data_IF_149991286662
#
_entry.id   IF_149991286662
#
_cell.length_a   1.000
_cell.length_b   1.000
_cell.length_c   1.000
_cell.angle_alpha   90.00
_cell.angle_beta   90.00
_cell.angle_gamma   90.00
#
_symmetry.space_group_name_H-M   'P 1'
#
loop_
_entity.id
_entity.type
_entity.pdbx_description
1 polymer ?
#
# COMPACT_ATOMS: atom_id res chain seq x y z
N UNK A 1 -9.56 9.56 25.28
CA UNK A 1 -9.55 9.60 23.73
C UNK A 1 -9.59 11.31 23.81
N UNK A 2 -8.11 11.33 22.97
CA UNK A 2 -8.40 13.31 23.13
C UNK A 2 -9.41 13.87 21.47
N UNK A 3 -10.00 13.26 20.66
CA UNK A 3 -10.74 13.32 19.93
C UNK A 3 -12.01 12.70 19.48
N UNK A 4 -13.10 13.04 18.89
CA UNK A 4 -13.92 12.14 18.65
C UNK A 4 -13.59 11.87 17.13
N UNK A 5 -14.63 10.38 17.19
CA UNK A 5 -14.43 10.19 15.83
C UNK A 5 -14.19 10.85 14.40
N UNK A 6 -13.11 11.08 14.15
CA UNK A 6 -12.71 12.37 12.43
C UNK A 6 -12.60 13.73 12.86
N UNK A 7 -12.59 13.92 14.60
CA UNK A 7 -12.19 15.42 14.41
C UNK A 7 -10.94 15.70 14.88
N UNK A 8 -9.86 14.64 15.38
CA UNK A 8 -8.63 15.04 15.35
C UNK A 8 -8.01 15.54 13.95
N UNK A 9 -6.72 15.64 14.13
CA UNK A 9 -5.90 16.64 12.85
C UNK A 9 -5.77 15.03 12.21
N UNK A 10 -5.36 15.64 10.83
CA UNK A 10 -5.12 14.85 9.66
C UNK A 10 -3.25 14.65 9.42
N UNK A 11 -3.15 13.35 9.69
CA UNK A 11 -1.60 12.87 9.62
C UNK A 11 -1.51 12.29 8.58
N UNK A 12 -0.20 12.40 7.45
CA UNK A 12 0.13 11.51 6.33
C UNK A 12 1.34 10.51 6.97
N UNK A 13 1.23 9.50 7.01
CA UNK A 13 2.36 8.57 7.35
C UNK A 13 2.78 8.00 5.90
N UNK A 14 4.13 8.41 5.99
CA UNK A 14 5.00 7.88 4.66
C UNK A 14 5.48 6.53 5.03
N UNK A 15 5.44 5.46 4.38
CA UNK A 15 6.07 4.18 4.08
C UNK A 15 7.16 3.81 3.38
N UNK A 16 8.20 3.71 3.55
CA UNK A 16 9.28 3.68 2.42
C UNK A 16 9.18 2.51 1.91
N UNK A 17 9.92 2.08 0.45
CA UNK A 17 9.13 0.37 0.01
C UNK A 17 9.97 -0.38 0.44
N UNK A 18 11.34 0.13 1.31
CA UNK A 18 11.98 -1.23 2.29
C UNK A 18 11.17 -1.59 3.44
N UNK A 19 10.37 -0.54 3.69
CA UNK A 19 9.63 -0.76 5.44
C UNK A 19 8.40 -1.92 4.78
N UNK A 20 8.16 -2.03 4.16
CA UNK A 20 7.28 -3.34 3.28
C UNK A 20 7.88 -4.69 3.02
N UNK A 21 9.08 -4.70 2.92
CA UNK A 21 9.85 -6.32 2.67
C UNK A 21 9.96 -6.15 1.45
N UNK A 22 10.60 -7.98 1.05
CA UNK A 22 11.19 -8.09 -0.13
C UNK A 22 9.93 -8.81 -1.10
N UNK A 23 8.99 -9.74 -0.31
CA UNK A 23 7.67 -10.48 -0.59
C UNK A 23 6.69 -10.27 -0.24
N UNK A 24 5.49 -11.20 -0.80
CA UNK A 24 4.50 -10.72 -0.33
C UNK A 24 3.95 -11.65 1.05
N UNK A 25 4.87 -12.17 1.76
CA UNK A 25 4.66 -13.34 3.21
C UNK A 25 5.37 -12.10 4.20
N UNK A 26 6.41 -11.47 3.49
CA UNK A 26 7.36 -10.84 4.38
C UNK A 26 6.38 -9.21 4.58
N UNK A 27 5.84 -8.81 3.62
CA UNK A 27 4.89 -7.43 3.33
C UNK A 27 3.72 -7.64 4.20
N UNK A 28 3.25 -8.97 4.28
CA UNK A 28 2.06 -9.22 5.06
C UNK A 28 2.62 -9.09 6.29
N UNK A 29 2.96 -9.54 7.13
CA UNK A 29 3.75 -9.70 8.23
C UNK A 29 4.08 -8.02 9.06
N UNK A 30 4.61 -7.15 8.19
CA UNK A 30 5.32 -5.97 8.31
C UNK A 30 3.78 -5.24 8.44
N UNK A 31 3.26 -5.57 7.36
CA UNK A 31 2.10 -4.13 7.34
C UNK A 31 1.02 -4.86 8.60
N UNK A 32 0.91 -5.87 9.28
CA UNK A 32 -0.54 -6.02 10.32
C UNK A 32 0.45 -5.45 11.60
N UNK A 33 1.93 -5.12 11.93
CA UNK A 33 2.36 -4.62 12.71
C UNK A 33 2.21 -2.73 12.65
N UNK A 34 2.40 -2.44 11.25
CA UNK A 34 2.33 -1.13 10.63
C UNK A 34 0.70 -0.80 10.99
N UNK A 35 0.05 -1.57 10.72
CA UNK A 35 -2.15 -1.60 10.93
C UNK A 35 -2.04 -1.35 12.65
N UNK A 36 -1.26 -1.89 13.09
CA UNK A 36 -1.52 -2.08 14.93
C UNK A 36 -1.47 -0.19 15.20
N UNK A 37 -0.17 -0.04 14.40
CA UNK A 37 0.37 1.52 14.74
C UNK A 37 -0.71 2.88 14.18
N UNK A 38 -1.27 2.68 13.39
CA UNK A 38 -2.04 3.28 11.66
C UNK A 38 -3.94 3.01 13.10
N UNK A 39 -4.32 2.04 13.21
CA UNK A 39 -5.50 2.41 13.75
C UNK A 39 -5.25 2.74 15.59
N UNK A 40 -4.12 2.34 16.28
CA UNK A 40 -4.29 3.16 17.69
C UNK A 40 -4.59 4.76 17.31
N UNK A 41 -4.06 5.61 16.27
CA UNK A 41 -4.36 6.79 16.17
C UNK A 41 -5.68 7.11 15.43
N UNK A 42 -5.90 6.09 14.56
CA UNK A 42 -7.64 6.47 14.22
C UNK A 42 -8.79 5.97 15.37
N UNK A 43 -8.06 4.93 15.93
CA UNK A 43 -8.80 5.06 17.73
C UNK A 43 -8.82 6.21 18.52
N UNK A 44 -7.93 6.91 18.52
CA UNK A 44 -7.70 8.26 19.15
C UNK A 44 -8.89 9.34 18.39
N UNK A 45 -9.16 9.04 17.29
CA UNK A 45 -10.00 10.17 16.37
C UNK A 45 -8.84 10.98 15.17
N UNK A 46 -7.58 10.41 14.96
CA UNK A 46 -7.09 11.37 13.89
C UNK A 46 -7.48 10.42 12.68
N UNK A 47 -7.54 11.40 11.41
CA UNK A 47 -7.60 11.27 10.42
C UNK A 47 -6.26 10.89 9.75
N UNK A 48 -6.00 9.46 9.27
CA UNK A 48 -4.60 9.01 9.05
C UNK A 48 -4.68 8.99 7.40
N UNK A 49 -3.89 9.00 6.33
CA UNK A 49 -3.48 9.02 5.03
C UNK A 49 -1.92 8.30 4.96
N UNK A 50 -1.81 7.02 4.32
CA UNK A 50 -1.23 6.34 4.25
C UNK A 50 -0.45 6.38 3.16
N UNK A 51 0.70 6.99 2.65
CA UNK A 51 1.60 6.92 1.59
C UNK A 51 2.50 5.67 1.50
N UNK A 52 3.32 5.50 0.49
CA UNK A 52 4.16 3.90 0.29
C UNK A 52 4.71 4.74 -0.97
N UNK A 53 6.16 4.04 -0.44
CA UNK A 53 6.83 3.76 -2.23
C UNK A 53 6.98 2.23 -2.49
N UNK A 54 7.42 1.73 -3.84
CA UNK A 54 6.65 0.24 -4.33
C UNK A 54 8.23 0.16 -4.99
N UNK A 55 9.35 0.12 -4.80
CA UNK A 55 10.66 -0.31 -5.34
C UNK A 55 10.58 -1.74 -5.47
N UNK A 56 10.90 -2.68 -4.12
CA UNK A 56 10.66 -3.65 -4.11
C UNK A 56 9.65 -4.57 -4.97
N UNK A 57 8.96 -4.24 -4.75
CA UNK A 57 7.44 -4.71 -5.54
C UNK A 57 7.13 -4.46 -6.89
N UNK A 58 7.10 -2.99 -7.57
CA UNK A 58 7.34 -2.74 -8.56
C UNK A 58 8.29 -3.58 -9.86
N UNK A 59 9.47 -3.83 -9.05
CA UNK A 59 10.54 -4.48 -9.54
C UNK A 59 10.31 -6.13 -10.08
N UNK A 60 9.87 -6.76 -9.06
CA UNK A 60 9.30 -7.94 -9.11
C UNK A 60 8.22 -8.53 -10.19
N UNK A 61 7.07 -7.30 -10.06
CA UNK A 61 6.45 -7.43 -11.39
C UNK A 61 7.04 -7.21 -12.81
N UNK A 62 7.68 -6.27 -12.63
CA UNK A 62 8.19 -5.96 -14.26
C UNK A 62 8.78 -7.34 -14.85
N UNK A 63 10.21 -7.51 -13.72
CA UNK A 63 10.32 -8.71 -14.22
C UNK A 63 9.89 -10.03 -14.39
N UNK A 64 8.55 -10.28 -13.48
CA UNK A 64 7.88 -11.15 -14.05
C UNK A 64 7.11 -11.39 -14.92
N UNK A 65 6.87 -10.32 -15.52
CA UNK A 65 6.13 -9.93 -17.35
C UNK A 65 7.12 -10.45 -17.86
N UNK A 66 8.39 -9.51 -18.02
CA UNK A 66 9.19 -9.41 -18.89
C UNK A 66 9.83 -10.86 -19.12
N UNK A 67 10.05 -11.86 -18.11
CA UNK A 67 10.96 -13.06 -18.23
C UNK A 67 9.64 -14.03 -19.07
N UNK A 68 8.23 -13.79 -18.66
CA UNK A 68 7.26 -14.39 -18.98
C UNK A 68 7.22 -14.18 -20.60
N UNK A 69 7.32 -13.21 -21.47
CA UNK A 69 6.96 -12.34 -22.47
C UNK A 69 7.77 -12.98 -23.17
N UNK A 70 8.92 -12.78 -22.70
CA UNK A 70 10.74 -13.51 -23.04
C UNK A 70 10.38 -14.90 -23.47
N UNK A 71 10.14 -15.55 -22.66
CA UNK A 71 10.21 -17.39 -22.37
C UNK A 71 9.15 -18.06 -23.23
N UNK A 72 7.53 -17.72 -22.70
CA UNK A 72 6.48 -18.43 -23.28
C UNK A 72 5.89 -17.60 -24.40
N UNK A 73 6.06 -16.66 -24.75
CA UNK A 73 5.60 -16.51 -26.09
C UNK A 73 4.01 -15.44 -26.18
N UNK A 74 3.62 -15.85 -25.01
CA UNK A 74 2.15 -15.69 -24.89
C UNK A 74 1.54 -14.45 -24.11
N UNK A 75 2.40 -14.13 -23.06
CA UNK A 75 2.27 -13.27 -22.36
C UNK A 75 3.05 -11.98 -22.65
N UNK A 76 2.27 -11.10 -22.83
CA UNK A 76 2.13 -9.62 -23.74
C UNK A 76 3.62 -8.57 -22.12
N UNK A 77 4.41 -8.12 -22.62
CA UNK A 77 5.23 -7.24 -21.91
C UNK A 77 4.47 -5.89 -21.41
N UNK A 78 4.48 -6.01 -20.46
CA UNK A 78 3.75 -4.67 -19.10
C UNK A 78 4.68 -3.77 -19.28
N UNK A 79 3.72 -2.43 -19.72
CA UNK A 79 4.56 -0.98 -19.46
C UNK A 79 4.99 -1.23 -17.94
N UNK A 80 6.05 0.03 -17.80
CA UNK A 80 6.62 0.32 -16.77
C UNK A 80 5.75 0.83 -15.85
N UNK A 81 4.73 1.75 -16.43
CA UNK A 81 3.52 2.77 -15.37
C UNK A 81 2.33 1.79 -15.12
N UNK A 82 2.17 0.60 -15.85
CA UNK A 82 1.06 -0.68 -15.81
C UNK A 82 1.46 -0.93 -14.39
N UNK A 83 2.74 -1.49 -14.70
CA UNK A 83 3.40 -2.44 -13.19
C UNK A 83 3.37 -1.40 -12.48
N UNK A 84 3.55 -0.53 -12.58
CA UNK A 84 3.90 0.26 -11.08
C UNK A 84 1.97 0.59 -10.52
N UNK A 85 1.37 0.74 -11.31
CA UNK A 85 0.26 0.55 -11.00
C UNK A 85 -0.62 -0.53 -10.09
N UNK A 86 0.12 -1.85 -10.65
CA UNK A 86 0.19 -3.13 -10.06
C UNK A 86 0.32 -3.11 -8.78
N UNK A 87 1.78 -2.52 -8.40
CA UNK A 87 2.35 -2.87 -7.15
C UNK A 87 1.47 -1.77 -6.00
N UNK A 88 0.87 -0.66 -6.71
CA UNK A 88 -0.34 0.25 -5.66
C UNK A 88 -1.12 -0.74 -5.59
N UNK A 89 -1.93 -1.57 -6.58
CA UNK A 89 -3.26 -2.05 -5.83
C UNK A 89 -2.25 -3.34 -5.30
N UNK A 90 -1.73 -4.16 -5.42
CA UNK A 90 -1.25 -5.41 -4.68
C UNK A 90 -0.69 -4.43 -2.99
N UNK A 91 0.27 -3.81 -2.76
CA UNK A 91 0.76 -3.18 -1.30
C UNK A 91 -0.72 -2.63 -0.75
N UNK A 92 -1.85 -1.59 -1.65
CA UNK A 92 -2.76 -1.33 -0.82
C UNK A 92 -3.81 -1.72 -0.73
N UNK A 93 -3.50 -3.41 -1.22
CA UNK A 93 -4.89 -4.13 -0.63
C UNK A 93 -4.21 -4.79 0.39
N UNK A 94 -2.94 -5.01 0.60
CA UNK A 94 -2.56 -5.71 2.15
C UNK A 94 -2.74 -4.83 2.95
N UNK A 95 -1.98 -3.62 3.01
CA UNK A 95 -2.31 -2.31 3.96
C UNK A 95 -3.88 -2.45 3.84
N UNK A 96 -4.85 -2.34 3.54
CA UNK A 96 -5.83 -2.01 3.70
C UNK A 96 -7.14 -3.23 4.53
N UNK A 97 -6.47 -4.84 4.05
CA UNK A 97 -6.96 -5.83 4.41
C UNK A 97 -6.69 -6.02 6.32
N UNK A 98 -4.75 -5.40 6.48
CA UNK A 98 -4.87 -5.77 7.51
C UNK A 98 -5.50 -4.27 8.55
N UNK A 99 -5.54 -3.24 8.13
CA UNK A 99 -5.80 -2.10 9.20
C UNK A 99 -7.32 -2.31 8.78
N UNK A 100 -8.36 -2.69 8.30
CA UNK A 100 -10.05 -3.23 8.29
C UNK A 100 -10.21 -4.51 9.68
N UNK A 101 -9.01 -5.13 8.90
CA UNK A 101 -9.01 -6.35 10.05
C UNK A 101 -9.03 -5.80 11.61
N UNK A 102 -8.15 -4.94 11.76
CA UNK A 102 -7.68 -4.07 13.00
C UNK A 102 -8.70 -3.54 13.78
N UNK A 103 -9.23 -2.52 12.92
CA UNK A 103 -10.25 -1.78 12.71
C UNK A 103 -11.82 -2.41 13.94
N UNK A 104 -11.82 -3.91 12.76
CA UNK A 104 -13.37 -4.62 13.04
C UNK A 104 -12.68 -5.40 14.50
N UNK A 105 -11.38 -5.79 14.75
CA UNK A 105 -10.83 -6.24 15.64
C UNK A 105 -11.36 -5.34 17.03
N UNK A 106 -11.35 -4.20 17.13
CA UNK A 106 -11.13 -3.23 17.59
C UNK A 106 -12.69 -3.06 18.11
N UNK A 107 -13.44 -3.06 17.64
CA UNK A 107 -14.51 -2.49 17.25
C UNK A 107 -14.98 -0.88 16.70
N UNK A 108 -13.67 -0.50 15.96
CA UNK A 108 -13.83 0.68 15.56
C UNK A 108 -14.67 1.01 14.19
N UNK A 109 -15.62 2.00 14.19
CA UNK A 109 -16.72 1.90 12.90
C UNK A 109 -15.87 2.73 11.90
N UNK A 110 -14.62 2.36 11.40
CA UNK A 110 -14.26 2.83 10.18
C UNK A 110 -13.89 2.25 9.24
N UNK A 111 -13.57 3.07 8.06
CA UNK A 111 -13.08 2.29 6.82
C UNK A 111 -12.15 2.43 6.05
N UNK A 112 -11.62 2.10 5.13
CA UNK A 112 -10.31 2.04 4.15
C UNK A 112 -10.53 2.51 2.79
N UNK A 113 -9.95 3.09 2.00
CA UNK A 113 -10.18 3.07 0.78
C UNK A 113 -9.00 3.23 0.10
N UNK A 114 -8.59 2.75 -0.84
CA UNK A 114 -7.20 2.67 -1.50
C UNK A 114 -7.18 3.70 -3.00
N UNK A 115 -6.51 4.33 -3.04
CA UNK A 115 -6.17 5.42 -4.56
C UNK A 115 -5.39 4.54 -4.95
N UNK A 116 -5.35 4.94 -6.53
CA UNK A 116 -4.48 4.83 -7.35
C UNK A 116 -3.77 6.31 -8.24
N UNK A 117 -2.39 6.51 -7.93
CA UNK A 117 -2.19 7.58 -8.32
C UNK A 117 -1.45 7.93 -9.50
N UNK A 118 -1.49 8.63 -10.57
CA UNK A 118 -0.97 8.92 -11.73
C UNK A 118 0.02 10.25 -11.42
N UNK A 119 1.58 9.76 -12.00
CA UNK A 119 2.36 10.65 -11.54
C UNK A 119 3.45 10.98 -12.39
N UNK A 120 3.22 12.40 -13.18
CA UNK A 120 3.60 12.98 -14.48
C UNK A 120 5.33 13.50 -14.09
N UNK A 121 5.97 12.46 -15.06
CA UNK A 121 7.51 12.98 -14.52
C UNK A 121 8.32 13.83 -15.13
N UNK A 122 8.59 14.78 -15.08
CA UNK A 122 8.93 15.98 -16.15
C UNK A 122 10.66 15.24 -16.27
N UNK A 123 11.08 14.60 -15.24
CA UNK A 123 12.63 14.26 -15.81
C UNK A 123 12.82 13.30 -17.04
N UNK A 124 11.73 12.39 -17.31
CA UNK A 124 11.94 11.82 -18.51
C UNK A 124 10.95 12.23 -19.72
N UNK A 125 10.96 13.49 -19.68
CA UNK A 125 10.24 14.19 -21.10
C UNK A 125 11.82 14.80 -22.16
#
# INVERSE_FOLDING_TARGET
MPYAKGEGPSVVIALGGNALGNTPQEQLELVKNTAKHIVDMVGDGVNVVVSHGNGPQVGMINNAFAYAAANDGKTPEMPFPEAGAMSQGYIGYQLSQAILNDLKARGIMRSTANVITQTLSLIHI
#
